data_IF_631709417664
#
_entry.id   IF_631709417664
#
_cell.length_a   1.000
_cell.length_b   1.000
_cell.length_c   1.000
_cell.angle_alpha   90.00
_cell.angle_beta   90.00
_cell.angle_gamma   90.00
#
_symmetry.space_group_name_H-M   'P 1'
#
loop_
_entity.id
_entity.type
_entity.pdbx_description
1 polymer ?
#
# COMPACT_ATOMS: atom_id res chain seq x y z
N UNK A 1 24.99 22.29 26.15
CA UNK A 1 23.44 21.76 25.50
C UNK A 1 23.61 21.92 24.42
N UNK A 2 24.20 21.46 23.28
CA UNK A 2 23.48 21.54 21.76
C UNK A 2 22.68 19.85 21.40
N UNK A 3 21.46 20.70 21.74
CA UNK A 3 19.97 19.91 21.48
C UNK A 3 20.08 19.74 19.72
N UNK A 4 20.95 18.46 20.08
CA UNK A 4 20.99 17.85 18.34
C UNK A 4 19.75 18.12 17.87
N UNK A 5 18.79 19.05 17.14
CA UNK A 5 17.72 18.70 16.01
C UNK A 5 17.70 17.54 15.03
N UNK A 6 17.92 16.41 15.67
CA UNK A 6 17.62 15.25 14.78
C UNK A 6 16.18 15.59 13.95
N UNK A 7 16.30 16.11 13.13
CA UNK A 7 15.16 16.52 12.28
C UNK A 7 15.23 15.09 11.46
N UNK A 8 14.51 13.65 12.19
CA UNK A 8 14.31 12.61 11.67
C UNK A 8 13.34 12.67 10.65
N UNK A 9 13.74 12.64 9.49
CA UNK A 9 12.76 13.15 8.26
C UNK A 9 12.06 11.69 8.03
N UNK A 10 10.53 11.79 8.87
CA UNK A 10 9.84 10.85 9.32
C UNK A 10 9.24 9.66 7.98
N UNK A 11 9.42 8.21 8.48
CA UNK A 11 9.68 7.93 7.32
C UNK A 11 8.42 7.82 6.22
N UNK A 12 8.12 7.69 5.16
CA UNK A 12 6.73 7.85 4.37
C UNK A 12 5.84 7.11 4.65
N UNK A 13 5.89 5.63 5.68
CA UNK A 13 4.22 5.32 6.53
C UNK A 13 4.45 5.94 7.65
N UNK A 14 5.12 6.43 8.36
CA UNK A 14 4.98 7.07 10.04
C UNK A 14 4.42 8.49 9.24
N UNK A 15 4.96 9.16 8.34
CA UNK A 15 4.41 10.03 7.79
C UNK A 15 2.71 10.52 7.08
N UNK A 16 2.65 8.59 6.74
CA UNK A 16 1.65 8.35 6.69
C UNK A 16 0.16 8.43 7.58
N UNK A 17 0.52 7.26 8.35
CA UNK A 17 -0.02 7.07 9.76
C UNK A 17 -0.31 8.44 10.62
N UNK A 18 0.81 8.93 10.63
CA UNK A 18 0.62 10.35 11.30
C UNK A 18 -0.34 11.32 10.67
N UNK A 19 -0.68 11.51 9.33
CA UNK A 19 -1.41 12.33 8.41
C UNK A 19 -2.74 11.52 8.83
N UNK A 20 -3.19 10.08 9.03
CA UNK A 20 -4.11 9.58 9.28
C UNK A 20 -5.00 10.13 10.56
N UNK A 21 -4.16 9.66 11.66
CA UNK A 21 -4.20 9.99 12.57
C UNK A 21 -4.45 11.30 12.94
N UNK A 22 -4.10 12.51 12.52
CA UNK A 22 -4.94 13.14 12.47
C UNK A 22 -6.37 14.18 11.44
N UNK A 23 -6.19 13.99 10.22
CA UNK A 23 -7.03 13.80 9.82
C UNK A 23 -8.62 13.29 10.34
N UNK A 24 -8.10 12.35 11.10
CA UNK A 24 -9.36 11.60 11.54
C UNK A 24 -9.91 12.12 12.83
N UNK A 25 -9.06 12.87 13.69
CA UNK A 25 -9.23 13.71 14.63
C UNK A 25 -9.85 14.90 14.33
N UNK A 26 -9.33 15.86 13.19
CA UNK A 26 -9.97 16.74 12.97
C UNK A 26 -11.71 16.42 12.39
N UNK A 27 -11.96 15.35 11.94
CA UNK A 27 -13.11 14.86 11.22
C UNK A 27 -13.94 14.89 12.76
N UNK A 28 -13.66 14.03 13.84
CA UNK A 28 -14.25 14.36 14.98
C UNK A 28 -14.19 15.76 15.05
N UNK A 29 -13.55 16.48 15.85
CA UNK A 29 -14.10 17.72 16.22
C UNK A 29 -14.81 18.42 15.00
N UNK A 30 -14.84 18.38 13.69
CA UNK A 30 -15.86 18.86 12.72
C UNK A 30 -17.00 18.89 13.21
N UNK A 31 -17.15 17.54 12.90
CA UNK A 31 -18.77 16.49 13.29
C UNK A 31 -19.08 17.24 14.35
N UNK A 32 -18.40 17.37 15.88
CA UNK A 32 -18.80 17.45 17.05
C UNK A 32 -19.59 19.20 16.62
N UNK A 33 -18.13 20.04 16.52
CA UNK A 33 -18.78 21.79 15.60
C UNK A 33 -20.39 21.73 14.93
N UNK A 34 -20.63 20.85 14.44
CA UNK A 34 -21.73 21.10 13.56
C UNK A 34 -22.59 20.35 14.17
N UNK A 35 -22.86 19.58 15.45
CA UNK A 35 -23.33 18.99 15.98
C UNK A 35 -24.43 17.90 15.96
N UNK A 36 -23.38 17.48 14.55
CA UNK A 36 -24.01 16.08 13.87
C UNK A 36 -22.86 14.70 14.50
N UNK A 37 -22.12 15.07 15.10
CA UNK A 37 -21.12 13.57 15.46
C UNK A 37 -21.80 12.13 16.03
N UNK A 38 -22.93 12.45 16.77
CA UNK A 38 -23.85 10.99 17.05
C UNK A 38 -24.58 10.44 15.70
N UNK A 39 -24.75 11.46 14.99
CA UNK A 39 -25.70 11.17 13.35
C UNK A 39 -24.79 10.41 12.85
N UNK A 40 -23.54 11.02 12.63
CA UNK A 40 -22.17 10.17 11.23
C UNK A 40 -22.00 9.17 12.12
N UNK A 41 -22.06 8.27 13.63
CA UNK A 41 -21.63 7.27 13.64
C UNK A 41 -21.30 6.22 12.98
N UNK A 42 -22.17 5.56 12.40
CA UNK A 42 -21.51 4.60 10.99
C UNK A 42 -20.36 4.99 10.19
N UNK A 43 -20.44 6.41 9.94
CA UNK A 43 -19.09 6.96 8.28
C UNK A 43 -18.12 6.73 9.84
N UNK A 44 -18.33 7.23 10.95
CA UNK A 44 -16.88 7.01 12.20
C UNK A 44 -16.37 5.64 12.29
N UNK A 45 -17.55 4.56 12.78
CA UNK A 45 -17.63 3.11 12.26
C UNK A 45 -16.46 2.73 11.55
N UNK A 46 -16.72 3.23 9.81
CA UNK A 46 -16.09 2.60 9.00
C UNK A 46 -15.00 3.61 8.80
N UNK A 47 -14.31 4.88 8.95
CA UNK A 47 -13.05 5.54 9.17
C UNK A 47 -12.28 5.00 10.33
N UNK A 48 -12.87 4.65 11.30
CA UNK A 48 -12.20 3.97 12.65
C UNK A 48 -11.58 2.71 12.23
N UNK A 49 -12.29 1.64 11.28
CA UNK A 49 -11.96 0.51 10.65
C UNK A 49 -11.10 0.54 9.77
N UNK A 50 -10.61 1.62 8.68
CA UNK A 50 -9.62 1.84 8.03
C UNK A 50 -8.20 2.19 8.75
N UNK A 51 -8.45 3.38 10.29
CA UNK A 51 -7.25 3.81 10.96
C UNK A 51 -6.79 2.40 11.24
N UNK A 52 -7.79 2.03 12.17
CA UNK A 52 -7.16 0.27 12.59
C UNK A 52 -6.30 -0.37 12.23
N UNK A 53 -7.01 -1.12 10.80
CA UNK A 53 -6.00 -1.75 9.62
C UNK A 53 -4.82 -0.98 9.14
N UNK A 54 -4.47 0.07 9.21
CA UNK A 54 -3.53 1.14 8.77
C UNK A 54 -2.73 0.96 10.07
N UNK A 55 -2.99 1.13 11.48
CA UNK A 55 -2.08 1.08 12.61
C UNK A 55 -1.26 -0.12 12.77
N UNK A 56 -2.29 -1.23 12.39
CA UNK A 56 -1.64 -2.62 12.49
C UNK A 56 -0.94 -2.68 11.58
N UNK A 57 -1.19 -2.31 10.45
CA UNK A 57 -0.12 -3.11 9.07
C UNK A 57 1.37 -1.81 9.09
N UNK A 58 1.20 -0.47 10.00
CA UNK A 58 2.52 -0.53 10.45
C UNK A 58 3.10 -1.05 11.51
N UNK A 59 2.01 -1.47 12.47
CA UNK A 59 2.67 -1.97 14.04
C UNK A 59 3.24 -3.38 12.86
N UNK A 60 2.80 -3.89 12.26
CA UNK A 60 3.43 -5.68 11.86
C UNK A 60 4.82 -5.30 11.03
N UNK A 61 4.78 -3.89 10.07
CA UNK A 61 5.91 -3.82 9.74
C UNK A 61 6.87 -3.23 10.65
N UNK A 62 6.45 -2.09 11.93
CA UNK A 62 7.21 -2.16 12.89
C UNK A 62 8.17 -3.37 13.76
N UNK A 63 7.47 -3.96 14.28
CA UNK A 63 7.92 -5.39 14.73
C UNK A 63 8.77 -5.87 14.12
N UNK A 64 8.10 -6.57 12.55
CA UNK A 64 9.24 -6.99 11.66
C UNK A 64 10.54 -6.25 11.70
N UNK A 65 10.55 -4.61 11.93
CA UNK A 65 12.60 -4.41 11.94
C UNK A 65 12.72 -4.08 13.19
N UNK A 66 12.21 -4.40 14.45
CA UNK A 66 12.43 -4.45 15.88
C UNK A 66 12.75 -5.65 16.35
N UNK A 67 12.26 -6.91 16.10
CA UNK A 67 11.91 -8.44 16.48
C UNK A 67 12.12 -8.79 15.04
N UNK A 68 13.43 -9.05 14.52
CA UNK A 68 13.59 -10.43 13.15
C UNK A 68 12.60 -11.73 14.17
N UNK A 69 11.63 -11.78 13.43
CA UNK A 69 10.79 -13.30 13.58
C UNK A 69 11.97 -14.41 14.12
N UNK A 70 11.88 -14.63 15.22
CA UNK A 70 13.13 -15.32 16.09
C UNK A 70 12.01 -17.42 15.57
N UNK A 71 11.11 -17.45 14.93
CA UNK A 71 10.25 -18.92 15.03
C UNK A 71 11.04 -18.89 13.56
N UNK A 72 11.65 -19.98 12.71
CA UNK A 72 11.93 -20.24 11.70
C UNK A 72 10.46 -21.03 11.18
N UNK A 73 9.94 -21.02 11.74
CA UNK A 73 8.86 -22.23 10.93
C UNK A 73 7.68 -20.90 10.07
N UNK A 74 7.35 -19.67 10.66
CA UNK A 74 6.98 -18.67 10.61
C UNK A 74 7.76 -17.85 9.44
N UNK A 75 8.97 -17.97 9.29
CA UNK A 75 10.07 -17.19 8.49
C UNK A 75 9.85 -18.22 6.85
N UNK A 76 9.81 -19.52 6.80
CA UNK A 76 9.57 -20.11 6.28
C UNK A 76 8.42 -20.17 5.71
N UNK A 77 7.14 -20.25 6.30
CA UNK A 77 6.15 -19.72 5.55
C UNK A 77 6.11 -18.66 5.28
N UNK A 78 6.63 -17.49 5.36
CA UNK A 78 6.07 -16.32 4.73
C UNK A 78 7.65 -16.06 3.64
N UNK A 79 8.10 -17.03 3.35
CA UNK A 79 9.23 -17.00 2.22
C UNK A 79 8.74 -17.56 0.90
N UNK A 80 7.58 -18.44 1.39
CA UNK A 80 6.98 -19.24 0.08
C UNK A 80 6.03 -18.44 -0.15
N UNK A 81 4.88 -17.33 0.75
CA UNK A 81 4.17 -16.43 0.51
C UNK A 81 4.90 -15.45 -0.65
N UNK A 82 6.23 -14.94 -0.13
CA UNK A 82 6.74 -13.97 -1.51
C UNK A 82 7.22 -14.72 -2.24
N UNK A 83 7.63 -15.32 -2.20
CA UNK A 83 8.08 -16.27 -3.58
C UNK A 83 6.91 -16.45 -4.58
N UNK A 84 5.38 -17.63 -4.03
CA UNK A 84 4.44 -17.08 -4.41
C UNK A 84 4.04 -15.83 -5.41
N UNK A 85 3.52 -14.60 -4.80
CA UNK A 85 3.91 -13.38 -5.10
C UNK A 85 4.13 -12.96 -6.52
N UNK A 86 5.71 -13.30 -5.98
CA UNK A 86 6.65 -12.72 -6.96
C UNK A 86 6.41 -13.30 -8.17
N UNK A 87 6.49 -15.27 -8.24
CA UNK A 87 5.72 -15.76 -9.02
C UNK A 87 4.66 -15.60 -9.95
N UNK A 88 3.71 -14.98 -8.95
CA UNK A 88 2.27 -14.46 -9.76
C UNK A 88 2.52 -13.25 -10.62
N UNK A 89 2.79 -12.20 -9.96
CA UNK A 89 3.53 -11.06 -10.91
C UNK A 89 3.98 -11.50 -12.32
N UNK A 90 5.44 -12.38 -12.17
CA UNK A 90 6.73 -12.82 -13.18
C UNK A 90 5.14 -13.40 -14.24
N UNK A 91 4.38 -14.24 -14.34
CA UNK A 91 3.64 -14.62 -15.10
C UNK A 91 2.46 -13.51 -15.44
N UNK A 92 2.34 -12.86 -14.62
CA UNK A 92 1.18 -12.11 -15.23
C UNK A 92 1.84 -10.95 -16.40
N UNK A 93 3.47 -9.99 -16.28
CA UNK A 93 4.31 -9.38 -16.97
C UNK A 93 4.54 -10.29 -18.10
N UNK A 94 4.87 -11.98 -17.85
CA UNK A 94 4.81 -12.73 -19.34
C UNK A 94 4.09 -13.01 -20.13
N UNK A 95 3.01 -12.66 -19.31
CA UNK A 95 1.25 -12.89 -19.92
C UNK A 95 1.07 -10.95 -21.14
N UNK A 96 1.59 -10.35 -20.27
CA UNK A 96 1.21 -9.11 -21.04
C UNK A 96 2.08 -8.49 -22.02
N UNK A 97 3.33 -8.99 -21.79
CA UNK A 97 4.64 -8.69 -22.78
C UNK A 97 3.97 -9.71 -23.99
N UNK A 98 3.53 -11.02 -24.05
CA UNK A 98 2.77 -12.04 -24.91
C UNK A 98 1.94 -11.61 -25.56
N UNK A 99 1.41 -10.92 -24.86
CA UNK A 99 -0.25 -9.61 -25.74
C UNK A 99 0.51 -8.95 -26.59
N UNK A 100 1.28 -8.27 -26.05
CA UNK A 100 1.92 -6.63 -27.12
C UNK A 100 2.67 -7.11 -28.40
N UNK A 101 3.12 -8.57 -28.02
CA UNK A 101 3.89 -9.45 -29.28
C UNK A 101 2.96 -9.79 -30.57
N UNK A 102 1.72 -9.75 -30.01
CA UNK A 102 0.43 -10.28 -31.01
C UNK A 102 -0.06 -9.68 -31.72
N UNK A 103 -0.15 -8.37 -30.55
CA UNK A 103 -0.62 -7.29 -31.52
C UNK A 103 -0.18 -6.39 -32.48
N UNK A 104 1.58 -6.63 -32.23
CA UNK A 104 2.41 -6.40 -33.06
C UNK A 104 2.19 -6.98 -34.33
N UNK A 105 1.56 -7.70 -35.26
CA UNK A 105 1.28 -7.80 -36.20
C UNK A 105 1.63 -6.77 -37.73
N UNK A 106 2.25 -7.40 -38.85
CA UNK A 106 2.73 -6.37 -39.66
C UNK A 106 1.70 -5.60 -40.45
N UNK A 107 1.17 -4.39 -40.96
CA UNK A 107 0.56 -3.68 -41.20
C UNK A 107 0.11 -4.57 -42.68
N UNK A 108 -1.05 -5.04 -43.36
CA UNK A 108 -1.47 -5.44 -44.26
C UNK A 108 -1.75 -4.54 -45.42
N UNK A 109 -0.63 -3.31 -45.84
CA UNK A 109 -0.82 -3.01 -46.84
C UNK A 109 0.35 -2.40 -47.39
N UNK A 110 0.96 -3.33 -48.00
CA UNK A 110 1.98 -3.36 -49.74
C UNK A 110 1.42 -3.79 -50.06
N UNK A 111 0.23 -3.54 -51.47
CA UNK A 111 0.00 -3.97 -52.64
C UNK A 111 1.08 -3.72 -53.69
N UNK A 112 1.14 -4.65 -54.52
CA UNK A 112 2.73 -4.54 -55.32
C UNK A 112 1.93 -3.21 -56.65
N UNK A 113 3.63 -1.92 -56.70
CA UNK A 113 3.12 -1.38 -57.28
C UNK A 113 4.09 -1.60 -58.43
N UNK A 114 4.11 -1.26 -59.85
CA UNK A 114 4.67 -1.47 -60.73
C UNK A 114 5.98 -1.54 -61.28
N UNK A 115 6.43 -2.46 -61.79
CA UNK A 115 7.26 -2.14 -62.81
C UNK A 115 7.63 -2.84 -64.05
#
# INVERSE_FOLDING_TARGET
MRDDEIEHEAQPEESRVRRALLGFSELVQRLEREGRLTRATPLLLGRLGDLRRLLFDFEVRFTERLLPIEDPVERESRRIVREALERDRELFEELESGLEELDGGPDPEEGPDGA
#
